data_IF_263514924346
#
_entry.id   IF_263514924346
#
_cell.length_a   1.000
_cell.length_b   1.000
_cell.length_c   1.000
_cell.angle_alpha   90.00
_cell.angle_beta   90.00
_cell.angle_gamma   90.00
#
_symmetry.space_group_name_H-M   'P 1'
#
loop_
_entity.id
_entity.type
_entity.pdbx_description
1 polymer ?
#
# COMPACT_ATOMS: atom_id res chain seq x y z
N UNK A 1 -51.14 60.78 -57.98
CA UNK A 1 -49.89 60.35 -57.28
C UNK A 1 -50.51 59.62 -56.27
N UNK A 2 -49.72 58.77 -56.24
CA UNK A 2 -49.29 57.37 -54.87
C UNK A 2 -49.93 57.69 -53.60
N UNK A 3 -50.47 56.29 -52.91
CA UNK A 3 -49.95 54.99 -52.61
C UNK A 3 -50.98 54.54 -51.56
N UNK A 4 -51.71 53.57 -51.84
CA UNK A 4 -51.28 52.20 -51.53
C UNK A 4 -51.72 51.62 -50.12
N UNK A 5 -52.78 51.43 -49.42
CA UNK A 5 -53.24 50.18 -49.07
C UNK A 5 -53.03 49.48 -47.69
N UNK A 6 -54.11 48.77 -46.74
CA UNK A 6 -54.62 48.68 -45.91
C UNK A 6 -53.53 47.10 -45.49
N UNK A 7 -52.98 46.81 -44.41
CA UNK A 7 -52.57 45.69 -43.76
C UNK A 7 -52.15 45.61 -42.37
N UNK A 8 -53.17 45.36 -41.36
CA UNK A 8 -53.24 44.93 -40.03
C UNK A 8 -52.27 43.64 -40.37
N UNK A 9 -51.13 42.80 -39.90
CA UNK A 9 -50.89 41.83 -39.56
C UNK A 9 -50.54 41.57 -37.40
N UNK A 10 -51.54 41.67 -37.11
CA UNK A 10 -50.53 40.53 -35.46
C UNK A 10 -49.61 39.67 -35.61
N UNK A 11 -48.54 39.74 -35.33
CA UNK A 11 -47.48 38.64 -34.95
C UNK A 11 -47.87 38.25 -33.65
N UNK A 12 -48.25 36.86 -33.09
CA UNK A 12 -48.30 36.46 -31.87
C UNK A 12 -46.88 35.37 -31.99
N UNK A 13 -46.03 36.06 -31.30
CA UNK A 13 -44.53 34.90 -31.62
C UNK A 13 -44.75 34.62 -30.36
N UNK A 14 -45.08 32.82 -30.29
CA UNK A 14 -45.54 32.07 -29.19
C UNK A 14 -43.86 32.24 -28.11
N UNK A 15 -43.80 31.93 -27.27
CA UNK A 15 -42.21 31.64 -26.38
C UNK A 15 -42.10 29.92 -26.80
N UNK A 16 -40.86 30.18 -27.45
CA UNK A 16 -40.54 28.43 -27.27
C UNK A 16 -40.06 28.61 -25.81
N UNK A 17 -40.90 27.91 -25.53
CA UNK A 17 -40.20 26.81 -24.53
C UNK A 17 -38.95 25.92 -25.17
N UNK A 18 -37.65 26.56 -25.20
CA UNK A 18 -36.71 25.29 -24.91
C UNK A 18 -36.80 24.06 -24.09
N UNK A 19 -37.71 23.13 -24.07
CA UNK A 19 -38.10 22.22 -22.93
C UNK A 19 -36.32 21.18 -23.34
N UNK A 20 -35.76 22.09 -22.16
CA UNK A 20 -34.50 21.33 -21.93
C UNK A 20 -34.76 20.01 -21.67
N UNK A 21 -34.87 18.75 -22.15
CA UNK A 21 -34.99 17.50 -22.32
C UNK A 21 -33.52 17.12 -21.59
N UNK A 22 -33.53 17.00 -20.44
CA UNK A 22 -32.18 16.68 -19.70
C UNK A 22 -32.19 15.32 -19.74
N UNK A 23 -31.67 14.78 -21.03
CA UNK A 23 -31.23 13.42 -21.02
C UNK A 23 -30.65 12.24 -19.94
N UNK A 24 -31.74 11.73 -19.27
CA UNK A 24 -31.59 10.81 -18.62
C UNK A 24 -30.46 10.29 -18.87
N UNK A 25 -29.16 10.72 -18.26
CA UNK A 25 -27.92 9.68 -18.24
C UNK A 25 -28.16 8.74 -17.59
N UNK A 26 -28.23 7.61 -19.08
CA UNK A 26 -28.53 6.12 -18.38
C UNK A 26 -27.54 5.57 -17.29
N UNK A 27 -27.58 5.64 -16.03
CA UNK A 27 -26.38 5.28 -15.08
C UNK A 27 -25.62 3.84 -15.74
N UNK A 28 -24.69 3.71 -15.59
CA UNK A 28 -24.22 2.01 -16.04
C UNK A 28 -23.56 1.42 -14.60
N UNK A 29 -24.22 0.68 -14.62
CA UNK A 29 -23.90 -0.34 -13.89
C UNK A 29 -22.45 -0.88 -13.42
N UNK A 30 -21.65 -1.09 -11.98
CA UNK A 30 -20.17 -1.46 -11.60
C UNK A 30 -20.36 -2.20 -10.51
N UNK A 31 -19.63 -3.47 -10.50
CA UNK A 31 -19.63 -4.29 -9.37
C UNK A 31 -18.64 -4.51 -8.85
N UNK A 32 -18.23 -4.84 -7.49
CA UNK A 32 -16.95 -4.91 -7.30
C UNK A 32 -16.86 -5.52 -5.75
N UNK A 33 -16.15 -6.22 -5.21
CA UNK A 33 -16.42 -6.85 -4.07
C UNK A 33 -15.21 -6.88 -2.75
N UNK A 34 -15.46 -5.72 -2.28
CA UNK A 34 -14.30 -5.83 -0.84
C UNK A 34 -14.90 -6.30 0.06
N UNK A 35 -14.37 -6.78 0.71
CA UNK A 35 -14.52 -7.88 2.08
C UNK A 35 -15.42 -8.82 2.25
N UNK A 36 -15.32 -9.34 1.06
CA UNK A 36 -17.03 -10.43 1.19
C UNK A 36 -18.16 -9.84 1.10
N UNK A 37 -18.37 -8.46 0.71
CA UNK A 37 -19.71 -7.82 0.08
C UNK A 37 -19.30 -7.72 -1.21
N UNK A 38 -21.12 -8.19 -2.05
CA UNK A 38 -21.27 -7.70 -3.51
C UNK A 38 -21.56 -6.52 -3.20
N UNK A 39 -21.16 -5.77 -3.56
CA UNK A 39 -21.94 -4.43 -4.03
C UNK A 39 -22.06 -4.41 -5.46
N UNK A 40 -23.16 -3.46 -5.92
CA UNK A 40 -23.46 -3.18 -7.04
C UNK A 40 -23.78 -1.25 -6.47
N UNK A 41 -23.03 -1.00 -7.45
CA UNK A 41 -22.93 0.77 -8.17
C UNK A 41 -23.46 1.14 -9.04
N UNK A 42 -24.25 2.57 -9.57
CA UNK A 42 -24.38 2.93 -10.35
C UNK A 42 -23.84 4.65 -10.54
N UNK A 43 -23.03 4.69 -11.76
CA UNK A 43 -22.34 5.85 -11.88
C UNK A 43 -22.70 6.53 -12.85
N UNK A 44 -22.55 7.88 -12.86
CA UNK A 44 -22.85 8.93 -14.26
C UNK A 44 -21.83 8.45 -15.31
N UNK A 45 -22.35 8.23 -16.56
CA UNK A 45 -21.01 7.84 -17.42
C UNK A 45 -20.40 9.18 -17.91
N UNK A 46 -20.84 10.68 -17.52
CA UNK A 46 -21.01 11.61 -18.25
C UNK A 46 -19.63 12.19 -16.90
N UNK A 47 -19.53 11.83 -15.82
CA UNK A 47 -18.51 12.23 -14.68
C UNK A 47 -17.50 11.74 -14.85
N UNK A 48 -17.59 9.64 -14.82
CA UNK A 48 -16.76 8.86 -14.78
C UNK A 48 -16.58 8.28 -15.79
N UNK A 49 -15.49 7.54 -15.98
CA UNK A 49 -15.16 6.26 -17.23
C UNK A 49 -14.65 5.47 -16.28
N UNK A 50 -15.48 4.24 -16.70
CA UNK A 50 -15.09 2.55 -16.03
C UNK A 50 -13.69 2.46 -15.80
N UNK A 51 -13.02 2.92 -16.70
CA UNK A 51 -11.41 2.69 -16.75
C UNK A 51 -10.84 3.37 -15.22
N UNK A 52 -11.11 5.14 -14.99
CA UNK A 52 -11.18 5.71 -14.04
C UNK A 52 -11.77 5.18 -12.30
N UNK A 53 -12.85 4.32 -12.41
CA UNK A 53 -13.13 3.91 -11.03
C UNK A 53 -12.24 2.44 -11.52
N UNK A 54 -12.11 1.70 -11.68
CA UNK A 54 -11.25 0.56 -11.88
C UNK A 54 -9.84 1.12 -11.68
N UNK A 55 -9.01 2.28 -11.87
CA UNK A 55 -7.87 2.33 -11.48
C UNK A 55 -7.71 3.34 -10.28
N UNK A 56 -9.13 3.74 -9.25
CA UNK A 56 -8.81 4.33 -8.60
C UNK A 56 -9.68 3.71 -6.77
N UNK A 57 -10.53 1.98 -7.57
CA UNK A 57 -10.91 1.01 -6.99
C UNK A 57 -9.44 0.34 -6.36
N UNK A 58 -8.39 0.46 -7.18
CA UNK A 58 -7.09 -0.36 -7.19
C UNK A 58 -6.40 0.88 -5.97
N UNK A 59 -6.34 1.94 -5.89
CA UNK A 59 -5.68 2.74 -5.13
C UNK A 59 -6.30 2.76 -3.70
N UNK A 60 -7.39 1.49 -3.42
CA UNK A 60 -8.28 1.39 -2.10
C UNK A 60 -6.76 0.85 -0.92
N UNK A 61 -6.34 -0.09 -2.13
CA UNK A 61 -5.65 -1.34 -1.40
C UNK A 61 -4.00 -1.39 -2.26
N UNK A 62 -3.90 -0.35 -2.65
CA UNK A 62 -2.28 -0.41 -3.85
C UNK A 62 -1.72 -1.67 -3.29
N UNK A 63 -1.34 -1.84 -2.28
CA UNK A 63 -0.16 -2.67 -1.95
C UNK A 63 -1.02 -4.32 -0.78
N UNK A 64 -2.11 -4.14 -1.09
CA UNK A 64 -3.40 -5.07 -0.74
C UNK A 64 -2.59 -6.78 -0.40
N UNK A 65 -1.75 -7.32 -1.02
CA UNK A 65 -0.13 -7.95 -0.56
C UNK A 65 0.88 -7.13 -1.67
N UNK A 66 2.26 -7.56 -0.20
CA UNK A 66 3.36 -7.24 -1.00
C UNK A 66 3.56 -7.35 -2.13
N UNK A 67 4.08 -6.13 -2.49
CA UNK A 67 4.53 -6.32 -3.87
C UNK A 67 6.04 -7.34 -4.48
N UNK A 68 6.51 -7.60 -3.43
CA UNK A 68 7.87 -8.57 -3.45
C UNK A 68 7.68 -9.70 -3.10
N UNK A 69 8.33 -10.73 -3.79
CA UNK A 69 8.26 -12.52 -3.22
C UNK A 69 8.54 -11.99 -1.91
N UNK A 70 8.20 -13.26 -1.11
CA UNK A 70 8.77 -13.71 0.50
C UNK A 70 10.18 -13.60 0.55
N UNK A 71 10.41 -12.98 1.80
CA UNK A 71 11.57 -12.99 2.59
C UNK A 71 11.53 -13.88 4.03
N UNK A 72 11.17 -14.52 4.37
CA UNK A 72 11.16 -15.08 5.70
C UNK A 72 12.33 -16.07 6.06
N UNK A 73 13.32 -15.35 6.79
CA UNK A 73 14.19 -15.80 7.27
C UNK A 73 13.96 -16.39 8.81
N UNK A 74 14.19 -17.20 9.52
CA UNK A 74 14.16 -17.74 10.87
C UNK A 74 15.04 -18.60 11.09
N UNK A 75 15.68 -19.06 9.98
CA UNK A 75 17.12 -20.08 10.59
C UNK A 75 18.42 -19.89 9.69
N UNK A 76 19.35 -20.19 10.15
CA UNK A 76 20.96 -20.29 9.68
C UNK A 76 20.71 -21.07 8.52
N UNK A 77 19.84 -21.84 8.13
CA UNK A 77 20.15 -22.34 6.69
C UNK A 77 19.56 -21.72 5.52
N UNK A 78 18.39 -21.19 5.64
CA UNK A 78 18.20 -19.61 5.04
C UNK A 78 18.63 -18.79 4.92
N UNK A 79 18.96 -18.66 6.63
CA UNK A 79 20.00 -17.43 6.05
C UNK A 79 21.70 -17.29 5.15
N UNK A 80 22.06 -18.40 4.95
CA UNK A 80 23.07 -18.69 4.32
C UNK A 80 22.72 -18.64 3.06
N UNK A 81 21.74 -19.19 2.26
CA UNK A 81 20.71 -19.42 1.17
C UNK A 81 20.37 -18.07 0.99
N UNK A 82 20.17 -16.98 1.33
CA UNK A 82 19.81 -15.50 1.45
C UNK A 82 21.45 -15.08 0.66
N UNK A 83 22.36 -14.97 1.94
CA UNK A 83 23.56 -14.65 0.91
C UNK A 83 23.90 -15.27 0.24
N UNK A 84 24.28 -16.17 -0.02
CA UNK A 84 24.89 -16.95 -1.19
C UNK A 84 24.58 -16.41 -2.49
N UNK A 85 23.41 -16.25 -2.55
CA UNK A 85 21.82 -15.44 -3.74
C UNK A 85 22.07 -13.85 -3.10
N UNK A 86 22.71 -13.57 -2.75
CA UNK A 86 22.16 -11.55 -2.75
C UNK A 86 22.15 -11.41 -3.66
N UNK A 87 23.39 -10.99 -4.44
CA UNK A 87 23.12 -10.54 -5.82
C UNK A 87 21.77 -10.31 -6.93
N UNK A 88 21.48 -12.02 -6.87
CA UNK A 88 20.58 -12.03 -7.75
C UNK A 88 19.18 -11.57 -6.92
N UNK A 89 18.63 -11.99 -5.63
CA UNK A 89 17.70 -11.57 -4.85
C UNK A 89 17.60 -10.45 -4.94
N UNK A 90 18.33 -9.53 -4.66
CA UNK A 90 18.76 -8.02 -5.43
C UNK A 90 18.03 -7.14 -6.52
N UNK A 91 18.62 -8.31 -7.82
CA UNK A 91 17.96 -7.99 -9.06
C UNK A 91 16.96 -8.33 -9.38
N UNK A 92 16.00 -9.54 -8.50
CA UNK A 92 14.79 -9.50 -8.32
C UNK A 92 13.97 -8.47 -7.83
N UNK A 93 14.19 -8.13 -6.69
CA UNK A 93 13.67 -6.84 -5.71
C UNK A 93 13.64 -5.75 -6.97
N UNK A 94 14.13 -5.31 -7.42
CA UNK A 94 14.46 -4.45 -9.05
C UNK A 94 13.47 -5.00 -9.56
N UNK A 95 13.66 -5.73 -9.82
CA UNK A 95 12.57 -6.30 -11.46
C UNK A 95 11.11 -6.35 -10.47
N UNK A 96 10.52 -6.42 -9.39
CA UNK A 96 9.80 -6.59 -8.83
C UNK A 96 9.10 -5.07 -8.57
N UNK A 97 10.04 -4.21 -8.39
CA UNK A 97 9.73 -2.66 -7.82
C UNK A 97 8.99 -2.25 -9.04
N UNK A 98 10.19 -1.97 -10.40
CA UNK A 98 9.66 -1.62 -11.41
C UNK A 98 8.54 -2.19 -12.61
N UNK A 99 8.54 -3.25 -12.11
CA UNK A 99 6.91 -4.23 -12.18
C UNK A 99 5.41 -3.57 -11.38
N UNK A 100 6.04 -3.10 -10.45
CA UNK A 100 4.71 -2.62 -9.52
C UNK A 100 4.64 -1.59 -9.36
N UNK A 101 5.89 -0.43 -9.93
CA UNK A 101 5.82 0.87 -10.13
C UNK A 101 4.93 1.25 -11.31
N UNK A 102 5.39 0.36 -12.46
CA UNK A 102 4.84 0.56 -13.69
C UNK A 102 3.60 0.22 -13.86
N UNK A 103 2.59 -0.68 -12.99
CA UNK A 103 1.86 -0.96 -12.57
C UNK A 103 0.63 0.08 -12.24
N UNK A 104 1.12 1.29 -10.96
CA UNK A 104 0.69 1.60 -10.09
C UNK A 104 1.01 3.45 -11.09
N UNK A 105 1.95 3.63 -11.84
CA UNK A 105 1.94 4.49 -12.82
C UNK A 105 1.09 4.39 -13.80
N UNK A 106 0.70 3.57 -14.70
CA UNK A 106 -0.56 3.34 -15.43
C UNK A 106 -2.06 2.98 -15.22
N UNK A 107 -2.15 3.25 -13.66
CA UNK A 107 -3.42 3.32 -13.29
C UNK A 107 -4.16 4.68 -14.02
N UNK A 108 -5.07 4.52 -14.25
CA UNK A 108 -6.26 5.49 -14.57
C UNK A 108 -7.41 5.96 -13.04
N UNK A 109 -7.18 7.56 -12.99
CA UNK A 109 -7.49 7.71 -11.87
C UNK A 109 -8.76 8.75 -11.77
N UNK A 110 -9.78 8.62 -11.32
CA UNK A 110 -10.64 9.70 -11.35
C UNK A 110 -9.90 10.97 -10.87
N UNK A 111 -9.80 12.13 -11.35
CA UNK A 111 -9.19 13.53 -11.21
C UNK A 111 -9.80 14.16 -9.97
N UNK A 112 -9.71 13.66 -8.50
CA UNK A 112 -10.21 14.64 -7.72
C UNK A 112 -8.96 14.73 -6.93
N UNK A 113 -8.59 15.67 -5.56
CA UNK A 113 -7.61 15.58 -4.96
C UNK A 113 -7.48 14.81 -3.82
N UNK A 114 -8.44 13.99 -3.43
CA UNK A 114 -8.73 12.95 -2.15
C UNK A 114 -7.10 11.79 -3.25
N UNK A 115 -8.11 11.48 -4.72
CA UNK A 115 -7.16 10.03 -5.23
C UNK A 115 -5.89 10.95 -5.65
N UNK A 116 -5.70 11.85 -5.53
CA UNK A 116 -4.18 12.43 -6.30
C UNK A 116 -3.15 11.98 -5.07
N UNK A 117 -3.44 12.66 -3.79
CA UNK A 117 -3.03 12.31 -2.81
C UNK A 117 -2.62 10.42 -2.28
N UNK A 118 -3.68 10.25 -2.22
CA UNK A 118 -3.56 8.57 -2.34
C UNK A 118 -2.26 8.06 -3.55
N UNK A 119 -3.00 8.16 -4.80
CA UNK A 119 -1.78 7.99 -5.71
C UNK A 119 -0.88 8.20 -4.91
N UNK A 120 -0.13 9.52 -4.59
CA UNK A 120 1.09 9.39 -3.92
C UNK A 120 1.78 9.02 -2.65
N UNK A 121 0.99 8.94 -2.00
CA UNK A 121 1.32 8.02 -1.05
C UNK A 121 1.29 6.53 -1.07
N UNK A 122 0.83 6.07 -2.53
CA UNK A 122 0.70 4.68 -2.97
C UNK A 122 2.31 4.43 -3.43
N UNK A 123 2.72 5.37 -4.38
CA UNK A 123 3.83 5.13 -5.15
C UNK A 123 5.62 5.38 -4.08
N UNK A 124 5.01 6.42 -3.01
CA UNK A 124 6.21 7.08 -1.46
C UNK A 124 6.04 5.63 -0.47
N UNK A 125 4.89 4.65 -0.36
CA UNK A 125 4.74 3.43 0.03
C UNK A 125 5.50 2.31 -1.05
N UNK A 126 5.38 2.22 -1.93
CA UNK A 126 6.30 1.21 -2.37
C UNK A 126 7.31 1.80 -2.79
N UNK A 127 8.31 2.79 -3.28
CA UNK A 127 9.55 3.26 -2.86
C UNK A 127 9.96 2.53 -1.81
N UNK A 128 9.25 3.02 -0.12
CA UNK A 128 10.08 2.66 1.16
C UNK A 128 9.25 1.47 1.16
N UNK A 129 8.79 0.30 0.44
CA UNK A 129 8.99 -0.87 0.92
C UNK A 129 10.19 -1.80 -0.03
N UNK A 130 10.19 -1.22 -1.03
CA UNK A 130 11.45 -1.53 -2.18
C UNK A 130 12.70 -0.78 -1.14
N UNK A 131 12.92 0.10 -0.45
CA UNK A 131 14.24 -0.02 0.15
C UNK A 131 14.47 -0.69 1.37
N UNK A 132 13.36 -0.80 2.40
CA UNK A 132 13.59 -1.85 3.57
C UNK A 132 13.94 -3.16 2.91
N UNK A 133 13.31 -3.61 1.45
CA UNK A 133 13.66 -4.85 1.29
C UNK A 133 15.00 -4.70 0.67
N UNK A 134 15.29 -3.91 -0.14
CA UNK A 134 16.77 -3.70 -0.46
C UNK A 134 18.26 -3.71 0.79
N UNK A 135 17.53 -2.91 1.78
CA UNK A 135 18.38 -2.66 2.54
C UNK A 135 18.42 -4.27 3.94
N UNK A 136 17.33 -4.41 4.22
CA UNK A 136 17.27 -6.07 4.66
C UNK A 136 18.12 -7.28 4.00
N UNK A 137 18.09 -6.84 2.39
CA UNK A 137 18.91 -7.95 1.90
C UNK A 137 20.17 -7.46 1.79
N UNK A 138 20.76 -6.29 1.35
CA UNK A 138 22.15 -6.02 1.77
C UNK A 138 22.49 -6.22 3.54
N UNK A 139 21.84 -6.35 4.33
CA UNK A 139 22.33 -6.25 6.03
C UNK A 139 22.46 -7.69 6.26
N UNK A 140 22.10 -8.54 5.58
CA UNK A 140 22.01 -10.08 5.61
C UNK A 140 23.81 -10.54 5.12
N UNK A 141 23.98 -9.91 3.93
CA UNK A 141 25.08 -9.94 3.29
C UNK A 141 26.30 -9.43 4.36
N UNK A 142 25.57 -8.11 4.53
CA UNK A 142 26.96 -7.33 5.55
C UNK A 142 26.22 -6.42 6.15
N UNK A 143 26.06 -6.59 7.60
CA UNK A 143 25.11 -5.78 8.47
C UNK A 143 25.74 -4.14 8.38
N UNK A 144 26.87 -4.10 8.16
CA UNK A 144 27.62 -2.58 8.50
C UNK A 144 26.70 -1.66 7.69
N UNK A 145 26.07 -1.89 6.56
CA UNK A 145 25.24 -1.84 5.37
C UNK A 145 24.18 -0.47 5.99
N UNK A 146 23.39 -1.04 6.79
CA UNK A 146 22.67 -0.58 7.69
C UNK A 146 23.06 1.19 8.60
N UNK A 147 24.26 1.01 8.32
CA UNK A 147 25.18 2.57 8.93
C UNK A 147 24.39 3.77 8.36
N UNK A 148 23.88 3.73 6.79
CA UNK A 148 23.05 4.47 5.75
C UNK A 148 22.17 4.27 5.90
N UNK A 149 21.09 3.28 6.31
CA UNK A 149 19.89 2.93 5.95
C UNK A 149 19.07 4.74 5.90
N UNK A 150 18.12 4.81 5.54
CA UNK A 150 16.94 5.79 5.46
C UNK A 150 16.38 5.99 6.72
N UNK A 151 16.23 4.53 7.50
CA UNK A 151 15.18 4.43 8.63
C UNK A 151 16.33 4.47 10.00
N UNK A 152 17.81 4.56 9.92
CA UNK A 152 18.48 5.05 10.75
C UNK A 152 17.95 5.27 12.33
N UNK A 153 17.50 6.64 12.06
CA UNK A 153 16.99 7.68 12.92
C UNK A 153 15.83 7.02 13.78
N UNK A 154 15.17 5.85 12.91
CA UNK A 154 13.87 5.63 13.76
C UNK A 154 13.80 4.21 14.38
N UNK A 155 15.14 3.35 13.68
CA UNK A 155 15.54 1.92 13.87
C UNK A 155 16.81 1.94 14.91
N UNK A 156 16.96 3.54 15.19
CA UNK A 156 18.75 3.22 15.94
C UNK A 156 19.26 2.38 16.58
N UNK A 157 18.48 1.94 17.45
CA UNK A 157 18.79 1.32 18.89
C UNK A 157 19.18 0.13 18.10
N UNK A 158 18.12 -0.81 17.26
CA UNK A 158 18.00 -1.87 16.15
C UNK A 158 19.54 -2.04 15.41
N UNK A 159 19.84 -0.76 14.84
CA UNK A 159 20.53 -0.47 13.95
C UNK A 159 21.96 -0.93 14.50
N UNK A 160 22.16 -0.16 15.72
CA UNK A 160 23.56 -0.22 16.61
C UNK A 160 23.70 -1.16 17.12
N UNK A 161 22.95 -2.20 17.23
CA UNK A 161 23.17 -3.20 17.84
C UNK A 161 23.63 -4.09 16.97
N UNK A 162 23.10 -4.18 15.62
CA UNK A 162 23.37 -4.80 14.55
C UNK A 162 24.75 -4.78 13.34
N UNK A 163 25.26 -3.46 13.96
CA UNK A 163 26.19 -3.36 13.53
C UNK A 163 27.61 -2.80 14.08
N UNK A 164 27.05 -3.00 15.88
CA UNK A 164 28.06 -3.01 16.84
C UNK A 164 29.18 -4.25 16.36
N UNK A 165 30.57 -3.93 16.37
CA UNK A 165 32.08 -4.59 16.67
C UNK A 165 32.06 -5.70 17.90
N UNK A 166 31.12 -5.19 18.46
CA UNK A 166 31.58 -5.38 19.91
C UNK A 166 30.03 -6.48 20.36
N UNK A 167 30.00 -8.05 19.96
CA UNK A 167 29.55 -8.81 19.98
C UNK A 167 28.11 -9.07 21.60
N UNK A 168 29.28 -8.58 22.51
CA UNK A 168 28.02 -8.49 23.86
C UNK A 168 27.32 -7.15 23.80
N UNK A 169 27.18 -6.23 23.11
CA UNK A 169 26.39 -5.18 22.79
C UNK A 169 25.16 -5.37 22.09
N UNK A 170 25.11 -6.89 20.74
CA UNK A 170 24.43 -7.30 20.03
C UNK A 170 23.67 -8.03 20.85
N UNK A 171 24.39 -9.32 21.53
CA UNK A 171 23.68 -9.88 22.47
C UNK A 171 22.93 -9.22 23.45
N UNK A 172 23.48 -8.49 24.62
CA UNK A 172 22.58 -7.55 25.42
C UNK A 172 21.19 -7.06 24.67
N UNK A 173 21.38 -6.54 23.15
CA UNK A 173 20.27 -6.02 23.01
C UNK A 173 19.42 -7.01 22.59
N UNK A 174 19.85 -8.28 21.68
CA UNK A 174 18.71 -9.70 20.96
C UNK A 174 18.14 -10.12 22.34
N UNK A 175 19.10 -10.12 24.00
CA UNK A 175 18.43 -10.78 24.97
C UNK A 175 17.21 -10.01 25.39
N UNK A 176 17.48 -8.39 25.48
CA UNK A 176 16.72 -7.67 26.42
C UNK A 176 14.93 -7.47 25.73
N UNK A 177 15.47 -7.65 24.19
CA UNK A 177 14.14 -7.23 23.39
C UNK A 177 13.10 -8.61 23.24
N UNK A 178 13.28 -9.58 23.91
CA UNK A 178 12.72 -10.53 23.81
C UNK A 178 12.74 -11.50 25.12
N UNK A 179 13.42 -10.45 26.22
CA UNK A 179 12.65 -10.83 27.34
C UNK A 179 11.63 -10.81 28.11
N UNK A 180 11.44 -9.13 27.01
CA UNK A 180 9.85 -8.88 27.79
C UNK A 180 8.72 -9.59 26.93
N UNK A 181 9.11 -10.61 25.89
CA UNK A 181 7.86 -11.24 25.23
C UNK A 181 7.95 -12.54 25.89
N UNK A 182 8.35 -12.87 26.97
CA UNK A 182 8.72 -13.82 27.66
C UNK A 182 7.63 -14.23 28.86
N UNK A 183 7.35 -13.08 29.71
CA UNK A 183 6.99 -12.49 30.84
C UNK A 183 5.75 -13.84 31.05
N UNK A 184 4.60 -13.61 29.73
CA UNK A 184 3.55 -14.34 29.30
C UNK A 184 3.86 -15.65 28.22
N UNK A 185 4.67 -16.00 28.00
CA UNK A 185 4.67 -16.95 27.02
C UNK A 185 6.07 -17.92 27.22
N UNK A 186 5.89 -19.26 27.98
CA UNK A 186 7.09 -20.05 28.27
C UNK A 186 7.67 -20.68 26.93
N UNK A 187 7.05 -20.88 25.93
CA UNK A 187 7.48 -21.66 24.50
C UNK A 187 8.32 -20.39 23.90
N UNK A 188 8.07 -19.27 23.60
CA UNK A 188 8.96 -17.97 23.13
C UNK A 188 10.03 -17.88 23.89
N UNK A 189 10.33 -18.80 25.32
CA UNK A 189 11.09 -18.19 26.38
C UNK A 189 11.93 -19.35 25.88
N UNK A 190 11.73 -20.63 25.87
CA UNK A 190 12.40 -22.07 25.29
C UNK A 190 12.44 -22.10 23.63
N UNK A 191 11.79 -21.47 23.02
CA UNK A 191 12.55 -21.37 21.75
C UNK A 191 13.63 -20.45 21.33
N UNK A 192 13.69 -19.24 22.51
CA UNK A 192 15.20 -18.69 22.10
C UNK A 192 16.35 -19.55 23.14
N UNK A 193 16.13 -20.40 24.15
CA UNK A 193 17.14 -20.54 25.01
C UNK A 193 17.92 -21.60 24.07
N UNK A 194 16.97 -22.03 22.99
CA UNK A 194 17.12 -22.95 22.30
C UNK A 194 18.44 -22.12 21.09
N UNK A 195 17.72 -20.87 20.62
CA UNK A 195 19.17 -20.21 19.56
C UNK A 195 20.45 -19.74 20.60
N UNK A 196 19.99 -19.36 22.00
CA UNK A 196 20.90 -18.52 22.56
C UNK A 196 22.52 -19.94 22.96
N UNK A 197 21.70 -21.08 22.98
CA UNK A 197 22.60 -22.11 23.20
C UNK A 197 23.05 -23.08 22.05
N UNK A 198 22.97 -22.40 20.71
CA UNK A 198 23.26 -23.06 19.46
C UNK A 198 24.48 -22.50 19.31
N UNK A 199 25.42 -23.34 18.43
CA UNK A 199 26.80 -23.17 17.56
C UNK A 199 26.47 -22.08 16.87
N UNK A 200 25.60 -21.67 16.18
CA UNK A 200 25.06 -20.49 14.66
C UNK A 200 24.42 -19.29 15.81
N UNK A 201 24.77 -19.57 17.42
CA UNK A 201 24.13 -18.41 17.83
C UNK A 201 24.40 -16.68 17.12
N UNK A 202 25.41 -16.79 16.25
CA UNK A 202 25.99 -15.36 16.03
C UNK A 202 24.77 -15.14 14.74
N UNK A 203 24.31 -16.18 13.91
CA UNK A 203 23.72 -16.05 12.62
C UNK A 203 22.05 -16.16 13.44
N UNK A 204 21.48 -16.35 14.54
CA UNK A 204 20.30 -16.38 15.10
C UNK A 204 20.05 -15.09 15.71
N UNK A 205 20.81 -14.54 15.84
CA UNK A 205 20.69 -12.75 16.76
C UNK A 205 20.76 -11.99 15.77
N UNK A 206 21.53 -12.03 14.67
CA UNK A 206 21.46 -11.34 13.38
C UNK A 206 20.14 -11.54 12.46
N UNK A 207 19.83 -12.56 12.55
CA UNK A 207 18.47 -12.92 11.84
C UNK A 207 16.99 -12.26 12.50
N UNK A 208 17.18 -12.85 13.84
CA UNK A 208 16.13 -11.84 14.40
C UNK A 208 16.56 -10.33 14.95
N UNK A 209 17.27 -9.91 14.95
CA UNK A 209 17.77 -8.08 14.79
C UNK A 209 17.35 -7.65 13.33
N UNK A 210 17.76 -8.24 12.64
CA UNK A 210 17.50 -7.82 11.10
C UNK A 210 15.96 -7.94 11.22
N UNK A 211 15.31 -8.83 11.13
CA UNK A 211 13.97 -9.28 11.47
C UNK A 211 13.18 -7.98 12.38
N UNK A 212 13.60 -7.64 13.18
CA UNK A 212 13.29 -6.48 14.31
C UNK A 212 13.23 -5.08 13.47
N UNK A 213 14.01 -4.76 12.92
CA UNK A 213 14.61 -3.94 11.59
C UNK A 213 13.69 -3.81 10.72
N UNK A 214 13.63 -4.45 10.10
CA UNK A 214 12.63 -5.02 9.06
C UNK A 214 10.81 -4.69 9.60
N UNK A 215 10.73 -4.94 10.68
CA UNK A 215 9.33 -5.00 11.60
C UNK A 215 8.98 -3.02 11.91
N UNK A 216 9.99 -2.81 12.60
CA UNK A 216 10.55 -1.16 13.19
C UNK A 216 10.60 -0.12 11.84
N UNK A 217 11.32 -0.66 10.67
CA UNK A 217 10.91 0.48 9.68
C UNK A 217 9.67 0.43 8.69
N UNK A 218 9.07 -1.24 8.75
CA UNK A 218 7.92 -1.42 7.94
C UNK A 218 6.76 -0.17 9.26
N UNK A 219 6.83 -0.64 10.32
CA UNK A 219 5.70 0.67 11.27
C UNK A 219 6.15 2.34 10.41
N UNK A 220 7.06 2.45 10.47
CA UNK A 220 7.33 3.94 10.22
C UNK A 220 7.04 4.57 9.20
N UNK A 221 6.61 3.87 8.23
CA UNK A 221 5.82 4.14 6.48
C UNK A 221 4.01 3.50 6.69
N UNK A 222 3.79 2.68 7.03
CA UNK A 222 2.71 2.22 7.03
C UNK A 222 1.76 2.97 7.50
N UNK A 223 0.78 3.58 6.27
CA UNK A 223 -0.78 4.63 7.46
C UNK A 223 -1.34 3.94 8.24
N UNK A 224 -2.18 4.58 8.97
CA UNK A 224 -3.01 3.87 9.91
C UNK A 224 -4.53 3.73 9.68
N UNK A 225 -4.90 2.47 10.23
CA UNK A 225 -6.77 2.08 10.00
C UNK A 225 -7.65 3.11 9.42
N UNK A 226 -7.36 4.02 10.38
CA UNK A 226 -8.25 5.67 10.21
C UNK A 226 -8.67 5.96 8.82
N UNK A 227 -7.45 5.99 8.12
CA UNK A 227 -7.42 6.09 6.56
C UNK A 227 -8.18 5.79 5.78
N UNK A 228 -8.15 4.23 5.60
CA UNK A 228 -8.73 3.42 5.05
C UNK A 228 -10.75 3.89 5.24
N UNK A 229 -11.52 4.30 5.84
CA UNK A 229 -13.11 4.32 5.94
C UNK A 229 -12.88 5.60 5.45
N UNK A 230 -12.39 6.77 5.53
CA UNK A 230 -12.06 7.61 5.10
C UNK A 230 -12.15 7.88 3.43
N UNK A 231 -11.70 6.50 2.98
CA UNK A 231 -11.43 6.23 1.21
C UNK A 231 -12.76 5.41 0.64
N UNK A 232 -12.98 4.45 1.74
CA UNK A 232 -13.96 3.80 1.56
C UNK A 232 -14.88 4.51 0.85
N UNK A 233 -15.42 5.67 1.47
CA UNK A 233 -16.85 6.72 2.08
C UNK A 233 -16.79 7.75 0.73
N UNK A 234 -15.65 8.15 0.08
CA UNK A 234 -14.84 8.85 -1.19
C UNK A 234 -15.19 7.81 -2.13
N UNK A 235 -14.58 6.81 -2.02
CA UNK A 235 -15.13 5.99 -3.22
C UNK A 235 -16.84 5.58 -3.63
N UNK A 236 -17.16 5.42 -2.53
CA UNK A 236 -18.94 5.04 -2.40
C UNK A 236 -19.27 6.47 -3.59
N UNK A 237 -19.17 7.77 -3.06
CA UNK A 237 -19.66 8.76 -3.68
C UNK A 237 -19.43 8.98 -4.96
N UNK A 238 -18.64 7.93 -5.72
CA UNK A 238 -18.68 7.95 -7.01
C UNK A 238 -19.88 7.12 -7.69
N UNK A 239 -20.92 6.46 -6.79
CA UNK A 239 -22.20 6.34 -7.25
C UNK A 239 -23.37 7.12 -6.94
N UNK A 240 -24.53 7.23 -7.73
CA UNK A 240 -25.63 7.94 -7.48
C UNK A 240 -26.24 6.84 -6.80
N UNK A 241 -26.44 5.24 -6.95
CA UNK A 241 -27.20 4.40 -6.60
C UNK A 241 -26.12 3.69 -6.36
N UNK A 242 -26.12 2.58 -4.95
CA UNK A 242 -24.92 1.80 -4.23
C UNK A 242 -25.99 0.88 -3.37
N UNK A 243 -26.22 -0.35 -4.02
CA UNK A 243 -26.56 -1.17 -3.15
C UNK A 243 -25.61 -2.56 -2.72
N UNK A 244 -25.79 -2.68 -1.23
CA UNK A 244 -24.07 -3.68 -0.81
C UNK A 244 -25.16 -5.30 -0.18
N UNK A 245 -24.97 -5.77 -0.48
CA UNK A 245 -24.88 -7.40 -0.08
C UNK A 245 -23.94 -7.97 0.65
N UNK A 246 -23.95 -8.03 1.96
CA UNK A 246 -22.63 -8.65 2.77
C UNK A 246 -23.36 -10.15 3.36
N UNK A 247 -22.29 -10.63 3.30
CA UNK A 247 -22.72 -12.02 4.01
C UNK A 247 -22.67 -11.73 5.40
N UNK A 248 -23.72 -11.80 6.00
CA UNK A 248 -23.65 -11.54 7.71
C UNK A 248 -22.73 -12.75 8.60
N UNK A 249 -22.02 -12.14 9.22
CA UNK A 249 -21.07 -12.93 10.39
C UNK A 249 -21.30 -14.21 10.75
#
# INVERSE_FOLDING_TARGET
MKKLIAGLTLILSFPVLAQKNSAKNKLVLYSYQPFGCDNKGYFDPSKYKKEQIDGTYKLLYPLSWSPFSSLVIFNPVKFDMVRKNNPQLLQQVEKEYQARKKELTNLNIIDLPVWKKKYAEAIQLLDNEYLLRKETLMAYADPKSLRNSKFYNTCRETIDAIISDDQQKMYTYWKNTFEEKYKDNPQAKETFDKKWNDERKNDFALIDLINIFNTCANHSFRNTIEDDDILFKAFDKIFVKLKRNCDEP
#
